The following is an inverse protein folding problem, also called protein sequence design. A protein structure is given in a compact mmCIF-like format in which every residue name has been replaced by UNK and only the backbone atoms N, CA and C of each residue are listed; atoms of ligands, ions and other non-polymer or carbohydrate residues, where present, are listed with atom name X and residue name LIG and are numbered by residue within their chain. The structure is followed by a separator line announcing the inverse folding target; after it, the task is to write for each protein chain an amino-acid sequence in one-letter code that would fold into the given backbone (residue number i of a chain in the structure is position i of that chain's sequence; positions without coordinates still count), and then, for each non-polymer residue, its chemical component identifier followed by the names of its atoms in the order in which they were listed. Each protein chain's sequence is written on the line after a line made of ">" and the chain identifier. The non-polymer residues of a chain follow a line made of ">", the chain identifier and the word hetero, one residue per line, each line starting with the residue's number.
data_IF_008916372081
#
_entry.id   IF_008916372081
#
_cell.length_a   1.000
_cell.length_b   1.000
_cell.length_c   1.000
_cell.angle_alpha   90.00
_cell.angle_beta   90.00
_cell.angle_gamma   90.00
#
_symmetry.space_group_name_H-M   'P 1'
#
loop_
_entity.id
_entity.type
_entity.pdbx_description
1 polymer ?
#
# COMPACT_ATOMS: atom_id res chain seq x y z
N UNK A 1 -11.09 53.47 -13.83
CA UNK A 1 -10.83 52.44 -13.49
C UNK A 1 -11.12 51.14 -14.23
N UNK A 2 -10.00 50.35 -14.58
CA UNK A 2 -9.92 48.95 -15.44
C UNK A 2 -9.90 48.22 -14.60
N UNK A 3 -11.04 46.93 -14.41
CA UNK A 3 -11.04 45.81 -13.84
C UNK A 3 -10.55 44.66 -14.41
N UNK A 4 -9.18 44.13 -14.49
CA UNK A 4 -8.54 43.16 -14.99
C UNK A 4 -9.36 41.77 -14.98
N UNK A 5 -10.24 41.85 -15.07
CA UNK A 5 -10.59 40.22 -15.01
C UNK A 5 -9.88 38.93 -15.32
N UNK A 6 -9.07 38.47 -14.77
CA UNK A 6 -8.52 36.94 -14.55
C UNK A 6 -9.37 36.09 -14.61
N UNK A 7 -9.75 35.66 -16.28
CA UNK A 7 -10.70 34.29 -16.22
C UNK A 7 -9.49 33.22 -15.86
N UNK A 8 -9.45 32.83 -14.42
CA UNK A 8 -8.48 31.60 -14.43
C UNK A 8 -9.40 30.08 -15.30
N UNK A 9 -8.65 29.72 -16.20
CA UNK A 9 -9.29 28.58 -17.20
C UNK A 9 -9.84 27.65 -15.83
N UNK A 10 -10.31 27.47 -15.14
CA UNK A 10 -10.64 26.02 -14.03
C UNK A 10 -10.77 24.52 -15.64
N UNK A 11 -9.42 24.51 -15.22
CA UNK A 11 -9.34 23.40 -15.94
C UNK A 11 -9.95 21.78 -15.25
N UNK A 12 -11.03 22.07 -15.39
CA UNK A 12 -11.45 20.58 -14.92
C UNK A 12 -11.28 19.59 -16.12
N UNK A 13 -9.63 19.17 -16.06
CA UNK A 13 -9.80 17.79 -16.45
C UNK A 13 -10.48 17.20 -15.70
N UNK A 14 -10.95 16.04 -16.70
CA UNK A 14 -11.88 15.12 -15.74
C UNK A 14 -10.40 13.96 -14.97
N UNK A 15 -10.70 14.46 -14.12
CA UNK A 15 -9.99 13.62 -13.11
C UNK A 15 -9.59 12.29 -13.03
N UNK A 16 -10.55 11.10 -14.02
CA UNK A 16 -10.29 9.76 -14.75
C UNK A 16 -10.67 9.95 -15.94
N UNK A 17 -10.42 9.39 -17.02
CA UNK A 17 -10.89 9.31 -18.25
C UNK A 17 -12.04 8.59 -18.37
N UNK A 18 -13.07 8.76 -19.56
CA UNK A 18 -14.40 8.05 -19.37
C UNK A 18 -14.20 6.53 -19.73
N UNK A 19 -13.37 6.02 -20.00
CA UNK A 19 -13.10 4.71 -20.00
C UNK A 19 -12.71 3.76 -19.26
N UNK A 20 -11.88 4.54 -18.35
CA UNK A 20 -11.51 3.91 -16.54
C UNK A 20 -12.59 4.28 -15.60
N UNK A 21 -13.40 5.21 -15.65
CA UNK A 21 -14.60 5.82 -15.04
C UNK A 21 -15.30 4.20 -14.89
N UNK A 22 -15.53 3.44 -15.95
CA UNK A 22 -16.86 2.33 -16.07
C UNK A 22 -16.21 1.15 -15.43
N UNK A 23 -14.70 1.31 -14.58
CA UNK A 23 -14.10 0.26 -14.06
C UNK A 23 -14.29 1.03 -12.44
N UNK A 24 -13.66 1.77 -12.44
CA UNK A 24 -13.79 2.66 -11.14
C UNK A 24 -15.30 2.33 -10.70
N UNK A 25 -16.23 3.26 -11.27
CA UNK A 25 -17.36 3.20 -10.57
C UNK A 25 -18.11 1.77 -10.47
N UNK A 26 -17.83 0.64 -10.97
CA UNK A 26 -18.23 -0.49 -10.55
C UNK A 26 -16.88 -1.42 -9.58
N UNK A 27 -15.97 -0.97 -9.27
CA UNK A 27 -14.94 -1.30 -8.40
C UNK A 27 -15.31 -0.34 -6.69
N UNK A 28 -16.22 0.67 -6.91
CA UNK A 28 -16.26 1.52 -5.99
C UNK A 28 -17.69 0.68 -5.88
N UNK A 29 -18.55 0.02 -6.22
CA UNK A 29 -19.78 -0.80 -5.42
C UNK A 29 -19.13 -2.20 -4.50
N UNK A 30 -18.06 -2.45 -4.94
CA UNK A 30 -17.77 -3.90 -3.94
C UNK A 30 -16.71 -3.47 -2.56
N UNK A 31 -17.42 -4.76 -1.76
CA UNK A 31 -17.60 -4.34 -0.43
C UNK A 31 -16.13 -4.62 0.39
N UNK A 32 -15.29 -5.61 -0.62
CA UNK A 32 -14.37 -6.31 -0.16
C UNK A 32 -12.65 -5.97 -1.56
N UNK A 33 -11.77 -6.47 -1.13
CA UNK A 33 -10.30 -6.30 -1.83
C UNK A 33 -10.37 -7.86 -2.09
N UNK A 34 -10.02 -8.47 -3.61
CA UNK A 34 -10.16 -9.85 -3.53
C UNK A 34 -8.55 -10.04 -4.55
N UNK A 35 -7.89 -10.75 -3.95
CA UNK A 35 -6.54 -11.27 -4.64
C UNK A 35 -7.31 -11.86 -6.53
N UNK A 36 -6.30 -11.97 -7.41
CA UNK A 36 -6.21 -12.85 -8.75
C UNK A 36 -7.24 -14.06 -8.75
N UNK A 37 -7.22 -15.16 -7.40
CA UNK A 37 -7.20 -15.68 -6.81
C UNK A 37 -8.16 -16.24 -6.21
N UNK A 38 -9.26 -16.59 -6.18
CA UNK A 38 -10.21 -16.59 -4.49
C UNK A 38 -10.94 -18.10 -4.02
N UNK A 39 -11.61 -18.35 -3.19
CA UNK A 39 -11.73 -19.47 -2.69
C UNK A 39 -11.18 -20.93 -2.75
N UNK A 40 -11.41 -22.12 -2.26
CA UNK A 40 -11.03 -22.85 -2.88
C UNK A 40 -10.82 -24.05 -3.88
N UNK A 41 -9.33 -23.65 -4.07
CA UNK A 41 -8.97 -24.63 -5.55
C UNK A 41 -8.85 -22.81 -6.41
N UNK A 42 -8.75 -21.98 -6.16
CA UNK A 42 -8.00 -20.62 -6.45
C UNK A 42 -8.80 -20.28 -7.87
N UNK A 43 -10.37 -20.39 -7.65
CA UNK A 43 -11.33 -19.67 -8.79
C UNK A 43 -10.65 -18.08 -9.39
N UNK A 44 -10.96 -17.58 -10.37
CA UNK A 44 -10.05 -16.22 -10.48
C UNK A 44 -11.51 -15.44 -10.29
N UNK A 45 -10.72 -14.65 -9.91
CA UNK A 45 -11.54 -12.68 -9.32
C UNK A 45 -12.24 -11.91 -10.04
N UNK A 46 -13.37 -12.11 -10.02
CA UNK A 46 -14.17 -11.06 -10.80
C UNK A 46 -13.68 -9.64 -10.30
N UNK A 47 -13.20 -9.62 -8.98
CA UNK A 47 -12.95 -7.79 -8.42
C UNK A 47 -11.73 -7.49 -8.81
N UNK A 48 -10.89 -8.73 -8.95
CA UNK A 48 -9.42 -8.42 -9.49
C UNK A 48 -9.76 -8.20 -10.98
N UNK A 49 -10.41 -9.01 -12.03
CA UNK A 49 -10.35 -8.56 -13.31
C UNK A 49 -10.55 -7.32 -13.70
N UNK A 50 -11.63 -6.67 -13.44
CA UNK A 50 -11.89 -5.38 -13.02
C UNK A 50 -10.95 -4.50 -12.90
N UNK A 51 -10.13 -4.89 -11.53
CA UNK A 51 -9.34 -3.21 -11.36
C UNK A 51 -7.69 -4.05 -12.24
N UNK A 52 -7.53 -5.31 -12.58
CA UNK A 52 -6.82 -5.70 -13.57
C UNK A 52 -7.09 -4.79 -15.35
N UNK A 53 -8.00 -4.52 -15.54
CA UNK A 53 -8.52 -3.98 -16.81
C UNK A 53 -8.21 -2.80 -16.43
N UNK A 54 -9.04 -1.94 -15.73
CA UNK A 54 -8.45 -0.74 -15.04
C UNK A 54 -7.12 -0.01 -15.53
N UNK A 55 -6.13 -0.89 -14.59
CA UNK A 55 -4.83 -0.73 -14.51
C UNK A 55 -3.81 -0.66 -15.67
N UNK A 56 -4.95 -1.48 -16.68
CA UNK A 56 -3.84 -1.61 -18.06
C UNK A 56 -4.33 -0.04 -18.74
N UNK A 57 -5.10 0.57 -18.36
CA UNK A 57 -5.75 2.08 -19.32
C UNK A 57 -5.53 2.79 -18.37
N UNK A 58 -5.01 3.30 -17.22
CA UNK A 58 -4.88 3.97 -16.45
C UNK A 58 -3.62 4.70 -16.30
N UNK A 59 -3.10 6.13 -16.16
CA UNK A 59 -2.30 7.05 -16.28
C UNK A 59 -1.77 7.24 -15.41
N UNK A 60 -0.72 7.31 -14.93
CA UNK A 60 0.65 7.53 -13.72
C UNK A 60 -0.43 8.64 -12.63
N UNK A 61 -1.01 9.54 -13.16
CA UNK A 61 -1.74 10.61 -12.85
C UNK A 61 -3.02 10.07 -12.24
N UNK A 62 -3.47 9.28 -13.12
CA UNK A 62 -5.59 8.36 -12.71
C UNK A 62 -4.67 7.37 -11.37
N UNK A 63 -3.63 7.15 -11.34
CA UNK A 63 -3.50 6.20 -10.40
C UNK A 63 -3.04 6.95 -9.10
N UNK A 64 -2.64 7.84 -9.37
CA UNK A 64 -2.12 8.72 -8.07
C UNK A 64 -3.91 9.20 -7.40
N UNK A 65 -4.22 9.93 -8.54
CA UNK A 65 -5.60 10.39 -8.24
C UNK A 65 -6.79 9.25 -7.13
N UNK A 66 -6.47 8.08 -7.78
CA UNK A 66 -7.54 6.92 -7.11
C UNK A 66 -6.81 6.14 -6.17
N UNK A 67 -5.63 6.41 -5.96
CA UNK A 67 -5.11 6.17 -4.33
C UNK A 67 -5.37 6.76 -3.49
N UNK A 68 -5.96 8.32 -3.89
CA UNK A 68 -5.66 9.33 -2.68
C UNK A 68 -7.40 9.90 -2.99
N UNK A 69 -8.02 9.81 -3.32
CA UNK A 69 -9.63 10.22 -3.76
C UNK A 69 -10.28 8.91 -4.07
N UNK A 70 -10.38 7.86 -4.39
CA UNK A 70 -10.81 6.75 -4.75
C UNK A 70 -11.64 6.64 -3.63
N UNK A 71 -12.89 5.64 -2.94
CA UNK A 71 -13.27 4.59 -2.15
C UNK A 71 -12.37 3.77 -1.81
N UNK A 72 -12.42 3.32 -0.22
CA UNK A 72 -11.77 2.46 0.25
C UNK A 72 -11.37 1.11 -1.08
N UNK A 73 -11.78 0.37 -1.45
CA UNK A 73 -11.13 -0.78 -2.32
C UNK A 73 -10.29 -0.03 -3.36
N UNK A 74 -10.94 0.99 -4.58
CA UNK A 74 -10.41 1.65 -4.95
C UNK A 74 -9.05 2.13 -4.79
N UNK A 75 -8.80 2.50 -3.39
CA UNK A 75 -7.38 3.12 -2.68
C UNK A 75 -6.62 1.82 -2.68
N UNK A 76 -7.01 1.07 -2.48
CA UNK A 76 -6.46 -0.08 -1.95
C UNK A 76 -5.51 -0.95 -3.15
N UNK A 77 -6.67 -0.89 -4.46
CA UNK A 77 -6.03 -1.17 -5.51
C UNK A 77 -5.23 -0.62 -6.14
N UNK A 78 -5.10 0.77 -6.33
CA UNK A 78 -4.59 2.10 -6.91
C UNK A 78 -3.39 2.10 -6.16
N UNK A 79 -3.45 2.22 -4.83
CA UNK A 79 -1.87 2.45 -4.12
C UNK A 79 -1.12 0.99 -4.06
N UNK A 80 -1.94 -0.04 -4.37
CA UNK A 80 -0.82 -1.07 -4.77
C UNK A 80 -0.34 -1.04 -6.12
N UNK A 81 -1.36 -0.53 -7.40
CA UNK A 81 -0.59 0.03 -8.64
C UNK A 81 0.33 0.91 -8.58
N UNK A 82 0.26 2.26 -7.70
CA UNK A 82 1.18 3.02 -7.34
C UNK A 82 3.10 2.50 -7.64
N UNK A 83 2.63 1.38 -6.62
CA UNK A 83 3.67 0.63 -5.74
C UNK A 83 4.52 0.05 -7.25
N UNK A 84 3.58 -0.62 -7.72
CA UNK A 84 4.13 -1.80 -8.88
C UNK A 84 4.93 -0.77 -9.51
N UNK A 85 3.77 -0.02 -9.95
CA UNK A 85 4.74 1.27 -11.36
C UNK A 85 5.76 2.11 -10.90
N UNK A 86 6.18 2.14 -9.17
CA UNK A 86 7.66 3.06 -8.57
C UNK A 86 7.00 3.98 -9.02
N UNK A 87 5.71 5.20 -8.62
CA UNK A 87 5.65 6.33 -8.47
C UNK A 87 6.22 7.30 -7.82
N UNK A 88 6.41 7.65 -8.52
CA UNK A 88 7.06 9.29 -7.86
C UNK A 88 6.68 9.73 -6.32
N UNK A 89 5.02 10.06 -6.15
CA UNK A 89 4.00 10.21 -5.84
C UNK A 89 4.19 9.19 -4.50
N UNK A 90 4.39 8.05 -4.45
CA UNK A 90 4.73 7.20 -3.62
C UNK A 90 4.51 7.43 -1.87
N UNK A 91 5.55 7.99 -1.86
CA UNK A 91 5.48 8.74 0.00
C UNK A 91 4.25 10.06 0.30
N UNK A 92 4.00 10.49 -0.54
CA UNK A 92 2.68 10.87 -0.48
C UNK A 92 1.56 10.64 -0.35
N UNK A 93 1.58 9.25 -1.11
CA UNK A 93 0.09 8.74 -1.41
C UNK A 93 0.50 7.65 0.00
N UNK A 94 1.48 7.30 0.66
CA UNK A 94 1.54 6.68 1.79
C UNK A 94 1.46 7.46 2.97
N UNK A 95 1.78 8.54 3.34
CA UNK A 95 1.63 9.62 4.51
C UNK A 95 -0.18 10.10 4.09
N UNK A 96 -0.74 10.23 3.26
CA UNK A 96 -2.17 10.35 3.00
C UNK A 96 -2.69 9.04 3.47
N UNK A 97 -2.59 8.13 3.37
CA UNK A 97 -3.10 7.14 3.56
C UNK A 97 -2.64 6.42 5.16
N UNK A 98 -1.71 7.37 5.41
CA UNK A 98 -1.52 7.27 7.20
C UNK A 98 -2.52 8.08 7.63
N UNK A 99 -2.67 9.22 7.61
CA UNK A 99 -3.76 10.08 8.20
C UNK A 99 -4.61 9.29 7.76
N UNK A 100 -5.24 8.90 6.86
CA UNK A 100 -6.26 9.12 6.59
C UNK A 100 -7.42 6.95 6.63
N UNK A 101 -5.93 6.10 7.13
CA UNK A 101 -6.49 4.84 7.23
C UNK A 101 -7.69 4.44 7.36
N UNK A 102 -8.26 3.46 6.18
CA UNK A 102 -9.46 2.92 6.35
C UNK A 102 -9.40 1.82 6.23
N UNK A 103 -10.04 0.68 6.99
CA UNK A 103 -10.29 -0.88 7.06
C UNK A 103 -11.25 -1.25 6.00
N UNK A 104 -10.84 -2.33 5.33
CA UNK A 104 -11.91 -3.42 4.73
C UNK A 104 -11.71 -4.24 4.56
N UNK A 105 -12.75 -5.35 4.33
CA UNK A 105 -12.64 -6.77 3.65
C UNK A 105 -11.50 -7.57 3.07
N UNK A 106 -10.83 -8.09 3.15
CA UNK A 106 -10.44 -8.81 2.21
C UNK A 106 -10.27 -10.47 1.96
N UNK A 107 -10.33 -10.94 0.58
CA UNK A 107 -9.88 -12.44 0.71
C UNK A 107 -8.84 -12.52 -0.35
N UNK A 108 -7.62 -13.35 0.12
CA UNK A 108 -6.54 -13.99 -0.85
C UNK A 108 -6.98 -15.76 -0.66
N UNK A 109 -7.26 -15.94 -1.70
CA UNK A 109 -7.44 -17.50 -1.72
C UNK A 109 -8.99 -17.77 -0.94
N UNK A 110 -8.71 -18.79 -0.43
CA UNK A 110 -9.44 -19.10 0.89
C UNK A 110 -9.42 -18.35 1.83
N UNK A 111 -8.31 -17.44 2.05
CA UNK A 111 -8.40 -16.94 3.61
C UNK A 111 -9.18 -15.50 3.64
N UNK A 112 -10.07 -15.61 4.68
CA UNK A 112 -10.68 -13.89 4.77
C UNK A 112 -9.78 -13.39 5.43
N UNK A 113 -10.52 -11.96 6.32
CA UNK A 113 -9.75 -10.82 7.09
C UNK A 113 -10.17 -9.52 6.56
N UNK A 114 -9.82 -9.00 7.42
CA UNK A 114 -9.72 -7.44 7.41
C UNK A 114 -8.14 -7.02 7.50
N UNK A 115 -7.47 -6.34 6.35
CA UNK A 115 -6.60 -5.24 6.56
C UNK A 115 -7.29 -3.79 6.45
N UNK A 116 -5.92 -3.19 6.51
CA UNK A 116 -5.78 -1.58 6.20
C UNK A 116 -5.09 -0.85 4.86
N UNK A 117 -5.56 0.20 4.31
CA UNK A 117 -4.72 0.70 3.76
C UNK A 117 -3.29 0.90 3.52
N UNK A 118 -2.93 1.43 4.71
CA UNK A 118 -1.23 1.82 5.05
C UNK A 118 -0.88 0.07 5.13
N UNK A 119 -1.45 -1.04 5.58
CA UNK A 119 -1.06 -2.43 5.87
C UNK A 119 -0.90 -2.83 4.44
N UNK A 120 -1.67 -2.58 3.13
CA UNK A 120 -1.67 -3.08 2.11
C UNK A 120 -0.74 -2.51 1.43
N UNK A 121 -0.46 -1.23 1.39
CA UNK A 121 1.08 -0.46 0.63
C UNK A 121 1.82 -0.95 1.10
N UNK A 122 2.26 -1.05 2.14
CA UNK A 122 3.39 -1.65 2.91
C UNK A 122 3.67 -2.57 2.66
N UNK A 123 2.92 -3.54 2.68
CA UNK A 123 2.96 -5.07 1.86
C UNK A 123 3.24 -5.47 0.77
N UNK A 124 2.68 -4.35 -0.07
CA UNK A 124 3.20 -4.52 -1.61
C UNK A 124 4.62 -4.32 -1.51
N UNK A 125 4.92 -3.59 -1.16
CA UNK A 125 6.66 -3.06 -1.35
C UNK A 125 7.31 -4.50 -0.44
N UNK A 126 6.64 -5.12 0.63
CA UNK A 126 7.51 -5.88 1.63
C UNK A 126 7.66 -7.39 0.19
N UNK A 127 6.26 -7.73 -0.62
CA UNK A 127 6.91 -8.38 -1.33
C UNK A 127 7.67 -8.75 -2.65
N UNK A 128 7.66 -7.56 -3.10
CA UNK A 128 9.27 -7.64 -3.50
C UNK A 128 10.38 -7.49 -2.96
N UNK A 129 10.87 -7.67 -1.61
CA UNK A 129 11.67 -7.90 -1.03
C UNK A 129 11.75 -9.15 -0.28
N UNK A 130 11.04 -9.88 -0.31
CA UNK A 130 10.59 -11.84 -0.42
C UNK A 130 10.42 -11.98 -1.36
N UNK A 131 10.36 -11.94 -2.55
CA UNK A 131 10.23 -12.43 -3.58
C UNK A 131 11.41 -12.46 -4.86
N UNK A 132 12.13 -11.41 -4.72
CA UNK A 132 13.05 -11.09 -5.56
C UNK A 132 13.85 -12.35 -5.93
N UNK A 133 14.22 -13.32 -4.47
CA UNK A 133 14.76 -14.57 -4.18
C UNK A 133 14.21 -15.53 -5.19
N UNK A 134 12.70 -15.69 -5.45
CA UNK A 134 11.77 -16.36 -5.76
C UNK A 134 11.77 -16.37 -7.12
N UNK A 135 11.30 -15.27 -7.69
CA UNK A 135 11.37 -14.91 -9.26
C UNK A 135 12.57 -15.25 -9.68
N UNK A 136 13.54 -14.56 -9.37
CA UNK A 136 15.27 -14.80 -9.62
C UNK A 136 14.87 -16.29 -10.10
N UNK A 137 14.68 -17.16 -9.48
CA UNK A 137 15.10 -18.25 -9.50
C UNK A 137 13.93 -18.89 -10.37
N UNK A 138 13.11 -18.41 -10.94
CA UNK A 138 11.87 -18.90 -11.86
C UNK A 138 12.31 -18.02 -13.08
N UNK A 139 13.57 -17.15 -13.20
CA UNK A 139 13.54 -16.30 -14.55
C UNK A 139 12.45 -15.41 -14.48
N UNK A 140 12.00 -14.83 -13.62
CA UNK A 140 11.04 -14.12 -13.98
C UNK A 140 11.51 -12.84 -13.72
N UNK A 141 11.18 -11.98 -14.85
CA UNK A 141 11.91 -10.09 -14.42
C UNK A 141 10.79 -9.35 -13.49
N UNK A 142 11.55 -9.26 -12.18
CA UNK A 142 11.17 -8.03 -11.03
C UNK A 142 11.05 -6.75 -11.44
N UNK A 143 9.98 -6.34 -11.07
CA UNK A 143 9.51 -4.64 -11.47
C UNK A 143 10.65 -3.52 -10.64
N UNK A 144 11.00 -4.38 -9.25
CA UNK A 144 11.58 -3.55 -8.20
C UNK A 144 12.77 -4.68 -8.09
N UNK A 145 14.10 -4.07 -7.89
CA UNK A 145 14.97 -4.99 -7.26
C UNK A 145 15.07 -5.25 -5.73
N UNK A 146 15.39 -5.99 -5.14
CA UNK A 146 15.65 -6.25 -3.79
C UNK A 146 15.70 -5.07 -3.06
N UNK A 147 17.21 -4.63 -3.72
CA UNK A 147 18.09 -3.41 -3.14
C UNK A 147 16.57 -1.80 -3.22
N UNK A 148 15.88 -1.70 -4.02
CA UNK A 148 14.88 -0.83 -3.94
C UNK A 148 14.04 -0.90 -3.31
N UNK A 149 13.46 -2.29 -3.04
CA UNK A 149 12.40 -2.60 -2.38
C UNK A 149 12.76 -2.14 -0.86
N UNK A 150 13.97 -2.25 -0.47
CA UNK A 150 14.62 -2.35 0.50
C UNK A 150 14.53 -0.86 1.13
N UNK A 151 15.24 0.19 0.57
CA UNK A 151 14.95 1.41 0.31
C UNK A 151 14.11 2.24 0.69
N UNK A 152 12.53 1.76 -0.17
CA UNK A 152 11.06 2.46 -0.30
C UNK A 152 10.89 1.82 0.98
N UNK A 153 11.07 0.54 1.84
CA UNK A 153 10.66 0.33 2.92
C UNK A 153 11.03 1.09 3.80
N UNK A 154 12.14 1.53 3.78
CA UNK A 154 12.89 2.48 4.91
C UNK A 154 12.59 3.64 4.75
N UNK A 155 12.15 4.07 3.66
CA UNK A 155 11.92 5.53 3.57
C UNK A 155 9.59 5.47 4.37
N UNK A 156 9.16 4.55 3.97
CA UNK A 156 7.71 4.34 4.41
C UNK A 156 8.06 4.05 6.33
N UNK A 157 9.21 3.11 6.94
CA UNK A 157 9.40 2.91 8.28
C UNK A 157 9.80 4.49 8.78
N UNK A 158 10.23 5.19 8.02
CA UNK A 158 10.55 6.58 8.51
C UNK A 158 9.54 7.84 8.66
N UNK A 159 7.93 7.50 7.59
CA UNK A 159 7.12 8.20 7.66
C UNK A 159 6.22 7.50 9.28
N UNK A 160 5.99 5.97 9.07
CA UNK A 160 5.24 5.67 10.14
C UNK A 160 6.42 5.72 11.41
N UNK A 161 7.26 6.12 11.57
CA UNK A 161 8.50 6.66 12.76
C UNK A 161 7.84 7.86 13.18
N UNK A 162 7.69 8.82 12.29
CA UNK A 162 7.71 10.01 12.71
C UNK A 162 6.13 10.89 12.68
N UNK A 163 5.36 10.26 12.46
CA UNK A 163 3.68 10.48 12.46
C UNK A 163 3.31 9.83 13.78
N UNK A 164 2.30 11.20 13.89
CA UNK A 164 1.24 10.80 15.41
C UNK A 164 0.30 9.57 15.07
N UNK A 165 0.08 9.59 13.69
CA UNK A 165 -0.99 8.40 13.35
C UNK A 165 -0.40 6.78 13.26
N UNK A 166 0.48 6.92 13.70
CA UNK A 166 1.37 5.48 14.18
C UNK A 166 0.60 5.02 15.42
N UNK A 167 0.48 3.88 14.64
CA UNK A 167 0.18 2.69 15.44
C UNK A 167 0.95 1.63 16.18
N UNK A 168 0.55 0.80 17.01
CA UNK A 168 1.09 -0.39 17.73
C UNK A 168 1.06 -1.35 17.06
N UNK A 169 0.69 -1.80 15.81
CA UNK A 169 0.08 -2.40 14.42
C UNK A 169 1.19 -2.07 13.53
N UNK A 170 1.24 -0.98 13.14
CA UNK A 170 2.15 -0.56 12.16
C UNK A 170 3.58 -0.65 12.41
N UNK A 171 3.99 -0.43 13.80
CA UNK A 171 5.27 -0.62 14.39
C UNK A 171 5.23 -2.58 14.42
N UNK A 172 4.47 -2.58 14.43
CA UNK A 172 5.20 -4.13 14.78
C UNK A 172 5.40 -4.66 13.06
N UNK A 173 4.59 -4.24 12.22
CA UNK A 173 5.28 -4.25 10.92
C UNK A 173 6.46 -4.10 10.42
N UNK A 174 6.67 -3.01 10.79
CA UNK A 174 8.28 -2.61 10.72
C UNK A 174 9.08 -3.83 11.61
N UNK A 175 8.84 -4.09 12.61
CA UNK A 175 9.64 -4.72 13.79
C UNK A 175 9.68 -6.38 12.85
N UNK A 176 8.23 -6.86 12.43
CA UNK A 176 8.32 -8.02 11.73
C UNK A 176 9.17 -8.47 10.35
N UNK A 177 9.14 -7.21 9.55
CA UNK A 177 9.77 -7.20 8.19
C UNK A 177 11.40 -6.79 8.56
N UNK A 178 11.58 -6.11 9.68
CA UNK A 178 13.54 -5.88 9.76
C UNK A 178 13.92 -7.34 10.41
N UNK A 179 13.25 -8.58 10.57
CA UNK A 179 13.66 -9.38 11.04
C UNK A 179 15.53 -9.90 10.99
N UNK A 180 15.64 -9.47 9.47
CA UNK A 180 17.25 -9.88 9.62
C UNK A 180 18.28 -8.70 10.00
N UNK A 181 17.53 -7.30 10.37
CA UNK A 181 18.97 -6.27 11.08
C UNK A 181 17.93 -6.07 12.54
N UNK A 182 16.49 -6.69 13.22
CA UNK A 182 16.02 -6.92 14.35
C UNK A 182 17.13 -6.66 15.84
N UNK A 183 17.80 -7.57 15.60
CA UNK A 183 19.18 -7.79 16.93
C UNK A 183 19.95 -6.69 16.32
N UNK A 184 20.34 -6.22 15.42
CA UNK A 184 21.09 -4.87 15.25
C UNK A 184 20.62 -3.41 15.16
N UNK A 185 19.18 -3.46 15.45
CA UNK A 185 18.41 -2.46 15.10
C UNK A 185 17.64 -1.84 16.60
N UNK A 186 17.51 -3.00 17.55
CA UNK A 186 17.10 -2.72 19.07
C UNK A 186 17.41 -1.44 19.36
N UNK A 187 18.90 -0.84 19.49
CA UNK A 187 19.23 0.20 20.11
C UNK A 187 17.91 1.16 19.53
N UNK A 188 17.60 1.31 18.08
CA UNK A 188 16.45 2.42 17.53
C UNK A 188 15.02 2.06 17.78
N UNK A 189 14.79 0.71 18.03
CA UNK A 189 13.92 -0.01 18.06
C UNK A 189 13.12 0.08 19.74
N UNK A 190 13.80 -0.54 20.71
CA UNK A 190 13.31 0.04 22.27
C UNK A 190 12.91 0.42 22.34
N UNK A 191 13.61 2.35 22.52
CA UNK A 191 13.13 4.13 22.60
C UNK A 191 11.26 4.01 22.33
N UNK A 192 11.23 3.11 21.28
CA UNK A 192 10.08 3.56 20.50
C UNK A 192 9.11 2.51 20.71
N UNK A 193 8.76 1.60 21.89
CA UNK A 193 8.20 0.76 22.01
C UNK A 193 8.27 0.31 23.40
N UNK A 194 8.85 1.15 24.48
CA UNK A 194 9.63 0.78 25.71
C UNK A 194 7.86 1.51 26.52
N UNK A 195 6.87 1.83 26.24
CA UNK A 195 5.76 2.39 27.01
C UNK A 195 4.38 1.61 25.80
N UNK A 196 4.84 0.37 25.76
CA UNK A 196 3.57 0.05 24.65
C UNK A 196 3.18 -0.93 25.25
N UNK A 197 2.18 -1.95 25.29
CA UNK A 197 1.49 -2.85 25.54
C UNK A 197 0.84 -3.70 24.15
N UNK A 198 1.64 -4.61 23.58
CA UNK A 198 1.13 -5.18 23.24
C UNK A 198 1.91 -6.95 22.62
N UNK A 199 1.01 -8.31 22.58
CA UNK A 199 1.62 -9.24 21.87
C UNK A 199 2.68 -9.35 21.10
N UNK A 200 2.43 -8.15 20.09
CA UNK A 200 3.48 -7.87 19.29
C UNK A 200 4.56 -6.73 19.71
N UNK A 201 4.55 -6.50 20.10
CA UNK A 201 5.65 -5.88 20.88
C UNK A 201 6.29 -6.62 22.07
N UNK A 202 5.60 -7.61 22.99
CA UNK A 202 6.62 -8.50 23.78
C UNK A 202 6.84 -9.20 22.69
N UNK A 203 6.85 -9.55 21.72
CA UNK A 203 7.33 -10.71 20.94
C UNK A 203 8.99 -9.85 20.43
N UNK A 204 8.58 -8.68 20.10
CA UNK A 204 10.09 -7.40 19.89
C UNK A 204 11.42 -7.70 20.96
N UNK A 205 10.24 -7.22 22.05
CA UNK A 205 11.31 -7.28 23.92
C UNK A 205 12.37 -8.53 23.57
N UNK A 206 11.22 -9.58 23.33
CA UNK A 206 11.80 -10.91 23.94
C UNK A 206 13.09 -11.22 22.56
N UNK A 207 12.88 -10.61 21.61
CA UNK A 207 14.28 -10.46 20.58
C UNK A 207 14.93 -9.93 21.13
N UNK A 208 14.91 -8.55 21.39
CA UNK A 208 15.96 -7.93 21.92
C UNK A 208 16.82 -7.68 22.92
N UNK A 209 15.79 -8.57 24.09
CA UNK A 209 16.80 -8.99 25.18
C UNK A 209 17.46 -10.33 25.54
N UNK A 210 17.63 -11.06 24.44
CA UNK A 210 18.12 -12.11 23.95
C UNK A 210 19.40 -11.66 22.46
#
# INVERSE_FOLDING_TARGET
>A
MKILLIIIPIFSFGQISPELKVFVDSLSIVDRYESSNIGYGGTNSKVYDLFFEASKIATDKEVEYLAINGKTIVKAYFSTEAVDRKLQSLNDIFKYQLENNEEFDRIYGCLGGKEDLVSKMYSSVVNYTLNSTLLELYGEETKWTEKEAFKKLREFNNVIKNSEYSTDKLLSYIIIYDKKNLKKNCKNILPMIKNKESKEIQYVLDICNK
#
